data_IF_487351404943
#
_entry.id   IF_487351404943
#
_cell.length_a   1.000
_cell.length_b   1.000
_cell.length_c   1.000
_cell.angle_alpha   90.00
_cell.angle_beta   90.00
_cell.angle_gamma   90.00
#
_symmetry.space_group_name_H-M   'P 1'
#
loop_
_entity.id
_entity.type
_entity.pdbx_description
1 polymer ?
#
# COMPACT_ATOMS: atom_id res chain seq x y z
N UNK A 1 -10.43 3.17 23.60
CA UNK A 1 -9.79 4.57 24.66
C UNK A 1 -10.26 5.57 23.56
N UNK A 2 -11.33 6.71 23.24
CA UNK A 2 -11.28 7.57 22.10
C UNK A 2 -10.13 8.50 22.66
N UNK A 3 -9.44 8.93 21.32
CA UNK A 3 -8.92 10.11 21.25
C UNK A 3 -8.42 11.26 22.38
N UNK A 4 -10.01 11.82 22.24
CA UNK A 4 -10.34 13.08 23.01
C UNK A 4 -10.06 12.15 24.83
N UNK A 5 -9.74 11.76 25.40
CA UNK A 5 -9.76 10.80 27.05
C UNK A 5 -8.17 11.58 26.51
N UNK A 6 -7.29 11.20 25.72
CA UNK A 6 -5.60 11.02 26.09
C UNK A 6 -6.02 13.41 26.25
N UNK A 7 -6.41 13.57 26.15
CA UNK A 7 -5.96 14.90 25.90
C UNK A 7 -6.13 15.29 27.38
N UNK A 8 -7.43 14.87 28.17
CA UNK A 8 -7.45 15.71 29.37
C UNK A 8 -6.24 15.07 30.14
N UNK A 9 -5.54 14.28 30.04
CA UNK A 9 -3.99 14.14 30.44
C UNK A 9 -2.55 14.69 29.90
N UNK A 10 -2.64 15.33 28.58
CA UNK A 10 -2.00 16.04 27.82
C UNK A 10 -1.20 17.01 28.36
N UNK A 11 -2.34 17.84 28.81
CA UNK A 11 -1.92 19.18 30.02
C UNK A 11 -1.63 18.79 30.92
N UNK A 12 -1.08 17.80 31.65
CA UNK A 12 -0.14 16.85 33.02
C UNK A 12 1.49 16.81 32.40
N UNK A 13 2.14 17.28 32.48
CA UNK A 13 3.50 17.07 32.24
C UNK A 13 4.09 15.80 32.15
N UNK A 14 3.60 14.90 33.50
CA UNK A 14 4.30 13.43 33.45
C UNK A 14 3.35 12.98 32.39
N UNK A 15 2.26 13.42 32.10
CA UNK A 15 1.26 12.31 31.37
C UNK A 15 1.91 12.49 29.73
N UNK A 16 2.63 13.89 30.12
CA UNK A 16 3.26 13.97 28.01
C UNK A 16 4.33 13.29 28.20
N UNK A 17 5.01 13.02 29.62
CA UNK A 17 6.13 12.40 29.01
C UNK A 17 6.01 10.91 28.93
N UNK A 18 5.01 10.52 29.40
CA UNK A 18 4.94 8.32 29.68
C UNK A 18 4.30 8.65 27.66
N UNK A 19 2.93 9.36 27.42
CA UNK A 19 2.04 8.83 26.46
C UNK A 19 2.63 9.93 25.14
N UNK A 20 3.31 10.56 25.10
CA UNK A 20 3.81 11.18 24.03
C UNK A 20 3.95 10.64 22.45
N UNK A 21 4.59 9.57 22.52
CA UNK A 21 4.60 8.68 21.15
C UNK A 21 3.18 7.88 20.97
N UNK A 22 3.12 7.40 22.19
CA UNK A 22 1.78 6.70 21.79
C UNK A 22 1.01 7.20 20.60
N UNK A 23 0.76 8.60 21.19
CA UNK A 23 -0.48 9.40 21.02
C UNK A 23 -0.21 9.61 19.90
N UNK A 24 0.93 10.13 19.43
CA UNK A 24 1.45 10.20 18.18
C UNK A 24 1.71 9.44 17.02
N UNK A 25 1.83 7.72 17.41
CA UNK A 25 1.65 6.81 16.64
C UNK A 25 -0.29 6.65 16.70
N UNK A 26 -0.74 7.12 16.99
CA UNK A 26 -1.96 6.25 16.89
C UNK A 26 -2.40 7.52 16.52
N UNK A 27 -2.53 8.84 16.08
CA UNK A 27 -2.71 10.17 15.38
C UNK A 27 -2.35 9.37 13.56
N UNK A 28 -0.68 9.46 13.98
CA UNK A 28 -0.57 8.90 12.60
C UNK A 28 -1.05 8.38 11.93
N UNK A 29 -1.60 6.90 12.41
CA UNK A 29 -2.71 5.89 11.86
C UNK A 29 -3.77 6.08 11.23
N UNK A 30 -4.54 7.07 12.06
CA UNK A 30 -6.11 7.92 11.76
C UNK A 30 -5.74 8.65 10.55
N UNK A 31 -4.84 9.21 10.46
CA UNK A 31 -3.92 10.35 9.23
C UNK A 31 -4.20 9.11 8.14
N UNK A 32 -3.21 8.04 8.30
CA UNK A 32 -3.21 7.64 7.33
C UNK A 32 -4.18 6.33 7.05
N UNK A 33 -5.23 6.36 7.83
CA UNK A 33 -6.45 5.29 6.82
C UNK A 33 -6.72 6.39 6.00
N UNK A 34 -6.57 7.89 5.77
CA UNK A 34 -7.05 8.44 4.73
C UNK A 34 -6.83 8.40 3.48
N UNK A 35 -5.65 7.95 3.12
CA UNK A 35 -4.58 8.23 2.09
C UNK A 35 -3.80 7.40 1.65
N UNK A 36 -3.76 6.87 0.43
CA UNK A 36 -2.65 5.34 0.08
C UNK A 36 -1.48 5.87 0.18
N UNK A 37 -1.00 7.05 0.66
CA UNK A 37 0.64 7.38 0.34
C UNK A 37 0.52 7.60 2.11
N UNK A 38 -0.31 7.78 2.63
CA UNK A 38 0.48 8.31 3.79
C UNK A 38 0.24 6.63 4.67
N UNK A 39 -0.87 5.94 4.07
CA UNK A 39 -0.68 4.47 4.40
C UNK A 39 0.20 3.80 4.32
N UNK A 40 0.72 3.86 3.14
CA UNK A 40 2.43 3.30 2.36
C UNK A 40 3.27 3.38 3.43
N UNK A 41 3.09 5.16 3.56
CA UNK A 41 4.27 5.76 4.60
C UNK A 41 4.55 5.15 5.74
N UNK A 42 3.08 4.91 5.97
CA UNK A 42 2.71 4.47 7.71
C UNK A 42 3.57 2.93 7.77
N UNK A 43 3.28 2.05 6.99
CA UNK A 43 3.59 0.77 6.95
C UNK A 43 4.86 0.53 6.34
N UNK A 44 5.49 1.68 5.47
CA UNK A 44 6.85 1.46 5.64
C UNK A 44 7.98 2.00 6.77
N UNK A 45 7.54 2.75 7.60
CA UNK A 45 8.06 3.25 8.86
C UNK A 45 7.80 2.15 10.03
N UNK A 46 6.73 1.38 10.26
CA UNK A 46 6.18 0.75 11.28
C UNK A 46 5.70 -0.55 10.95
N UNK A 47 6.07 -1.20 9.77
CA UNK A 47 5.83 -2.42 9.26
C UNK A 47 4.02 -2.59 8.92
N UNK A 48 4.26 -4.10 8.29
CA UNK A 48 2.60 -4.32 7.65
C UNK A 48 1.69 -4.30 8.95
N UNK A 49 0.60 -3.64 8.61
CA UNK A 49 -0.35 -3.18 9.42
C UNK A 49 -1.95 -3.50 8.71
N UNK A 50 -2.67 -4.48 8.72
CA UNK A 50 -3.80 -4.51 8.01
C UNK A 50 -4.66 -3.90 7.91
N UNK A 51 -4.99 -2.76 9.29
CA UNK A 51 -5.82 -1.71 9.22
C UNK A 51 -5.71 -0.99 7.77
N UNK A 52 -4.51 -0.96 7.34
CA UNK A 52 -4.49 0.30 5.87
C UNK A 52 -4.54 -0.58 5.31
N UNK A 53 -4.32 -1.68 4.89
CA UNK A 53 -3.83 -2.37 3.45
C UNK A 53 -5.56 -1.73 2.52
N UNK A 54 -6.57 -1.43 3.54
CA UNK A 54 -7.53 -1.02 2.75
C UNK A 54 -7.69 0.01 2.11
N UNK A 55 -6.37 1.15 2.65
CA UNK A 55 -6.19 2.72 1.92
C UNK A 55 -5.33 2.32 0.69
N UNK A 56 -4.09 1.47 0.97
CA UNK A 56 -3.16 1.08 0.01
C UNK A 56 -3.67 0.68 -0.94
N UNK A 57 -4.56 -0.26 -0.85
CA UNK A 57 -5.35 -1.04 -2.10
C UNK A 57 -5.80 -0.23 -2.89
N UNK A 58 -6.61 1.14 -2.49
CA UNK A 58 -7.28 1.82 -3.68
C UNK A 58 -5.90 2.60 -4.81
N UNK A 59 -4.79 2.61 -4.63
CA UNK A 59 -3.76 3.43 -5.54
C UNK A 59 -2.74 2.39 -6.16
N UNK A 60 -2.56 2.08 -7.57
CA UNK A 60 -1.88 1.07 -8.54
C UNK A 60 -0.58 0.99 -7.73
N UNK A 61 -0.04 2.21 -7.81
CA UNK A 61 1.66 2.38 -7.55
C UNK A 61 1.78 1.68 -6.24
N UNK A 62 1.01 2.27 -5.00
CA UNK A 62 1.15 2.14 -3.72
C UNK A 62 0.90 0.49 -3.38
N UNK A 63 -0.41 -0.24 -4.07
CA UNK A 63 -0.12 -0.96 -3.54
C UNK A 63 1.14 -2.53 -4.44
N UNK A 64 1.12 -1.70 -5.91
CA UNK A 64 2.34 -2.32 -6.30
C UNK A 64 3.79 -2.29 -5.30
N UNK A 65 3.83 -1.34 -4.34
CA UNK A 65 4.97 -1.00 -3.59
C UNK A 65 4.89 -1.79 -2.29
N UNK A 66 3.86 -1.86 -1.89
CA UNK A 66 3.03 -2.64 -0.62
C UNK A 66 3.65 -3.98 -0.83
N UNK A 67 3.37 -4.82 -1.87
CA UNK A 67 3.70 -6.02 -2.42
C UNK A 67 5.44 -6.24 -2.41
N UNK A 68 5.56 -5.15 -3.11
CA UNK A 68 7.05 -5.52 -3.20
C UNK A 68 8.31 -5.24 -1.92
N UNK A 69 7.80 -4.41 -1.76
CA UNK A 69 8.73 -3.77 -0.53
C UNK A 69 8.08 -3.96 0.83
N UNK A 70 6.69 -3.93 1.32
CA UNK A 70 5.96 -4.20 2.39
C UNK A 70 6.13 -5.80 2.76
N UNK A 71 5.25 -6.35 1.87
CA UNK A 71 5.42 -7.61 1.72
C UNK A 71 6.24 -8.76 1.37
N UNK A 72 7.64 -8.31 1.00
CA UNK A 72 8.78 -8.91 0.42
C UNK A 72 8.46 -9.51 -0.76
N UNK A 73 7.74 -9.35 -1.75
CA UNK A 73 7.59 -9.65 -3.13
C UNK A 73 6.62 -10.62 -3.22
N UNK A 74 5.56 -11.05 -2.04
CA UNK A 74 4.07 -11.74 -2.21
C UNK A 74 3.20 -10.79 -2.61
N UNK A 75 1.88 -11.73 -3.58
CA UNK A 75 1.15 -10.88 -3.86
C UNK A 75 0.35 -10.29 -2.95
N UNK A 76 -0.70 -9.27 -3.24
CA UNK A 76 -1.17 -8.08 -2.58
C UNK A 76 -3.07 -8.05 -3.18
N UNK A 77 -3.69 -9.25 -2.76
CA UNK A 77 -4.72 -9.44 -3.66
C UNK A 77 -5.86 -8.44 -3.38
N UNK A 78 -5.89 -7.69 -2.03
CA UNK A 78 -6.96 -6.67 -2.36
C UNK A 78 -6.43 -5.12 -3.05
N UNK A 79 -5.22 -5.16 -2.95
CA UNK A 79 -4.98 -4.13 -4.15
C UNK A 79 -4.66 -4.76 -5.76
N UNK A 80 -4.52 -5.63 -5.76
CA UNK A 80 -5.06 -6.22 -7.63
C UNK A 80 -5.96 -5.45 -8.94
N UNK A 81 -7.47 -4.82 -8.33
CA UNK A 81 -7.74 -4.51 -9.03
C UNK A 81 -7.47 -3.02 -9.24
N UNK A 82 -6.46 -2.54 -8.45
CA UNK A 82 -6.60 -1.28 -8.61
C UNK A 82 -4.77 -1.29 -9.44
N UNK A 83 -3.64 -2.17 -9.33
CA UNK A 83 -3.13 -2.30 -10.07
C UNK A 83 -3.46 -2.67 -11.67
N UNK A 84 -4.53 -3.64 -11.67
CA UNK A 84 -5.23 -4.42 -13.18
C UNK A 84 -5.16 -3.12 -13.83
N UNK A 85 -5.92 -2.12 -13.24
CA UNK A 85 -5.91 -0.80 -13.92
C UNK A 85 -4.71 0.35 -14.79
N UNK A 86 -4.16 -0.34 -14.32
CA UNK A 86 -2.93 0.48 -14.81
C UNK A 86 -1.63 -0.67 -15.35
N UNK A 87 -1.48 -0.21 -16.79
CA UNK A 87 -0.79 -1.73 -17.85
C UNK A 87 0.64 -1.76 -17.02
N UNK A 88 1.07 -0.23 -16.91
CA UNK A 88 2.96 -0.37 -16.19
C UNK A 88 2.89 -1.20 -14.91
N UNK A 89 1.94 -0.86 -14.23
CA UNK A 89 1.93 -1.28 -12.65
C UNK A 89 1.93 -2.88 -13.06
N UNK A 90 0.83 -3.23 -13.92
CA UNK A 90 0.52 -4.50 -14.24
C UNK A 90 1.44 -5.71 -14.49
N UNK A 91 2.28 -4.94 -15.57
CA UNK A 91 3.42 -5.17 -16.17
C UNK A 91 4.44 -5.89 -14.45
N UNK A 92 4.74 -4.71 -14.12
CA UNK A 92 5.54 -4.82 -13.21
C UNK A 92 5.30 -5.55 -11.76
N UNK A 93 3.98 -6.10 -11.58
CA UNK A 93 3.12 -6.64 -10.53
C UNK A 93 3.84 -8.01 -10.82
N UNK A 94 3.39 -8.43 -12.40
CA UNK A 94 3.70 -9.89 -13.43
C UNK A 94 5.08 -9.83 -13.31
N UNK A 95 5.85 -9.15 -13.11
CA UNK A 95 7.35 -9.45 -13.44
C UNK A 95 7.93 -9.93 -12.39
N UNK A 96 7.60 -8.76 -11.07
CA UNK A 96 8.16 -8.68 -9.94
C UNK A 96 7.25 -9.48 -8.39
N UNK A 97 6.44 -9.79 -8.77
CA UNK A 97 5.17 -10.44 -7.91
C UNK A 97 5.16 -11.81 -8.13
N UNK A 98 4.40 -12.02 -9.24
CA UNK A 98 3.70 -13.36 -9.59
C UNK A 98 4.66 -14.30 -10.16
N UNK A 99 6.10 -13.18 -10.77
CA UNK A 99 6.54 -14.11 -11.49
C UNK A 99 5.77 -15.31 -12.99
N UNK A 100 5.01 -13.93 -13.71
CA UNK A 100 4.18 -15.09 -14.51
C UNK A 100 2.87 -13.67 -15.08
N UNK A 101 2.03 -14.76 -15.54
CA UNK A 101 1.03 -13.80 -15.94
C UNK A 101 0.06 -13.39 -14.94
N UNK A 102 -0.40 -11.83 -15.54
CA UNK A 102 -1.26 -11.62 -14.76
C UNK A 102 -2.72 -10.84 -15.41
N UNK A 103 -3.67 -12.07 -15.15
CA UNK A 103 -4.53 -12.24 -16.08
C UNK A 103 -5.88 -10.66 -15.74
N UNK A 104 -5.82 -10.70 -14.43
CA UNK A 104 -6.45 -9.45 -14.39
C UNK A 104 -6.28 -8.34 -14.81
N UNK A 105 -4.81 -8.20 -15.35
CA UNK A 105 -4.38 -6.58 -15.52
C UNK A 105 -3.99 -6.42 -17.38
N UNK A 106 -4.21 -7.35 -17.69
CA UNK A 106 -3.83 -7.84 -19.29
C UNK A 106 -4.58 -7.19 -20.43
N UNK A 107 -5.67 -6.64 -19.62
CA UNK A 107 -6.87 -5.75 -20.48
C UNK A 107 -5.95 -4.21 -20.26
N UNK A 108 -5.63 -4.03 -19.23
CA UNK A 108 -5.26 -2.91 -19.50
C UNK A 108 -3.93 -2.88 -20.37
N UNK A 109 -2.74 -3.71 -20.27
CA UNK A 109 -1.44 -3.93 -20.84
C UNK A 109 -1.90 -4.28 -22.26
N UNK A 110 -3.10 -4.65 -22.64
CA UNK A 110 -3.47 -4.93 -24.06
C UNK A 110 -3.84 -3.31 -24.61
N UNK A 111 -4.24 -2.16 -24.17
CA UNK A 111 -4.30 -1.04 -24.80
C UNK A 111 -3.57 -0.15 -24.50
N UNK A 112 -2.40 -0.39 -24.19
CA UNK A 112 -1.05 -0.06 -24.51
C UNK A 112 -0.31 -0.64 -25.55
N UNK A 113 0.14 0.02 -26.97
CA UNK A 113 1.66 -0.92 -27.58
C UNK A 113 2.24 -1.20 -27.20
N UNK A 114 3.43 -0.26 -26.44
CA UNK A 114 4.49 -0.33 -25.60
C UNK A 114 4.27 -1.66 -24.54
N UNK A 115 3.23 -1.46 -23.64
CA UNK A 115 3.43 -2.41 -22.59
C UNK A 115 3.22 -3.62 -23.20
N UNK A 116 2.04 -4.04 -24.18
CA UNK A 116 1.77 -4.90 -24.97
C UNK A 116 2.60 -6.20 -25.35
N UNK A 117 4.04 -5.03 -26.26
CA UNK A 117 5.07 -5.72 -26.78
C UNK A 117 6.10 -6.40 -25.48
N UNK A 118 6.11 -5.51 -23.93
CA UNK A 118 6.80 -5.86 -23.14
C UNK A 118 6.19 -7.28 -22.58
N UNK A 119 4.83 -7.32 -22.26
CA UNK A 119 4.20 -8.16 -21.50
C UNK A 119 4.57 -9.23 -22.28
N UNK A 120 4.44 -9.15 -23.73
CA UNK A 120 4.55 -10.10 -24.72
C UNK A 120 6.06 -11.34 -24.57
N UNK A 121 7.04 -10.06 -24.97
CA UNK A 121 8.28 -10.54 -25.01
C UNK A 121 8.92 -10.98 -23.34
N UNK A 122 8.59 -10.50 -22.66
CA UNK A 122 9.25 -10.52 -20.87
C UNK A 122 8.18 -11.57 -19.93
N UNK A 123 7.27 -11.91 -20.20
CA UNK A 123 5.83 -12.79 -19.11
C UNK A 123 5.57 -13.75 -20.07
N UNK A 124 4.70 -13.71 -21.22
CA UNK A 124 4.09 -14.62 -21.87
C UNK A 124 5.22 -15.48 -22.66
N UNK A 125 6.33 -15.53 -22.70
CA UNK A 125 7.33 -16.06 -23.51
C UNK A 125 7.26 -17.51 -24.44
#
# INVERSE_FOLDING_TARGET
MKFMNLWKYYDNNQTQLIYPNVLNHIHEKEIAKTNPKWAFEFVKKYGKDEDLEPAIAKNAEYSYMYARFVLMKKPFPLGEPAIAKSAYFSILYADQIINGKFELGEKSIAESDYQSFTYARDILK
#
